data_IF_581671927292
#
_entry.id   IF_581671927292
#
_cell.length_a   1.000
_cell.length_b   1.000
_cell.length_c   1.000
_cell.angle_alpha   90.00
_cell.angle_beta   90.00
_cell.angle_gamma   90.00
#
_symmetry.space_group_name_H-M   'P 1'
#
loop_
_entity.id
_entity.type
_entity.pdbx_description
1 polymer ?
#
# COMPACT_ATOMS: atom_id res chain seq x y z
N UNK A 1 -1.06 -17.18 13.25
CA UNK A 1 0.20 -15.87 13.07
C UNK A 1 -1.18 -14.62 12.18
N UNK A 2 -0.06 -13.72 13.37
CA UNK A 2 -0.76 -11.70 12.81
C UNK A 2 -0.26 -11.23 12.30
N UNK A 3 -0.77 -10.77 11.37
CA UNK A 3 -1.12 -9.68 10.18
C UNK A 3 -1.56 -8.46 10.51
N UNK A 4 -0.30 -7.32 10.21
CA UNK A 4 -1.67 -5.93 10.03
C UNK A 4 -0.88 -5.63 8.30
N UNK A 5 -2.15 -5.00 7.97
CA UNK A 5 -1.57 -4.24 7.02
C UNK A 5 -2.15 -2.56 7.12
N UNK A 6 -1.05 -2.46 6.10
CA UNK A 6 -0.71 -0.56 6.34
C UNK A 6 -1.33 0.46 4.79
N UNK A 7 -2.29 0.76 4.59
CA UNK A 7 -3.44 1.93 3.89
C UNK A 7 -3.88 2.93 3.97
N UNK A 8 -3.82 3.77 3.01
CA UNK A 8 -4.37 5.40 3.39
C UNK A 8 -5.34 5.05 3.93
N UNK A 9 -6.22 4.62 3.39
CA UNK A 9 -7.79 4.47 4.05
C UNK A 9 -8.06 3.34 2.96
N UNK A 10 -9.76 3.04 3.27
CA UNK A 10 -10.49 1.79 2.81
C UNK A 10 -11.88 2.27 2.21
N UNK A 11 -12.27 3.64 2.36
CA UNK A 11 -13.27 3.78 2.15
C UNK A 11 -13.67 4.50 0.54
N UNK A 12 -11.96 4.60 -0.43
CA UNK A 12 -12.35 4.77 -1.71
C UNK A 12 -12.78 3.05 -2.29
N UNK A 13 -13.36 3.15 -3.79
CA UNK A 13 -13.80 1.93 -4.65
C UNK A 13 -12.52 1.67 -5.50
N UNK A 14 -11.58 1.74 -5.08
CA UNK A 14 -9.84 1.53 -5.44
C UNK A 14 -9.50 0.12 -5.95
N UNK A 15 -8.77 -0.06 -6.59
CA UNK A 15 -8.07 -1.78 -6.94
C UNK A 15 -7.22 -1.85 -5.49
N UNK A 16 -6.52 -0.85 -5.20
CA UNK A 16 -5.69 -1.69 -3.89
C UNK A 16 -6.83 -2.00 -2.34
N UNK A 17 -7.61 -1.13 -2.57
CA UNK A 17 -8.80 -1.02 -1.73
C UNK A 17 -9.53 -2.57 -1.46
N UNK A 18 -9.83 -3.00 -3.25
CA UNK A 18 -10.65 -4.60 -3.08
C UNK A 18 -9.63 -5.76 -3.14
N UNK A 19 -8.29 -5.49 -3.58
CA UNK A 19 -7.66 -6.39 -3.22
C UNK A 19 -7.09 -6.74 -2.07
N UNK A 20 -6.80 -5.60 -1.04
CA UNK A 20 -6.66 -5.49 0.29
C UNK A 20 -8.02 -6.34 1.08
N UNK A 21 -9.19 -5.85 1.08
CA UNK A 21 -10.59 -7.11 1.34
C UNK A 21 -10.24 -7.85 1.41
N UNK A 22 -10.31 -8.86 -0.21
CA UNK A 22 -10.22 -9.81 -0.47
C UNK A 22 -9.06 -10.90 0.02
N UNK A 23 -7.94 -10.07 0.23
CA UNK A 23 -6.81 -10.70 1.47
C UNK A 23 -7.42 -11.15 2.76
N UNK A 24 -7.75 -10.19 3.11
CA UNK A 24 -7.92 -10.09 4.66
C UNK A 24 -8.58 -11.31 5.10
N UNK A 25 -9.87 -10.97 4.01
CA UNK A 25 -11.21 -11.77 4.34
C UNK A 25 -10.47 -13.29 4.01
N UNK A 26 -10.09 -13.78 3.07
CA UNK A 26 -9.43 -14.80 3.02
C UNK A 26 -8.65 -15.13 3.62
N UNK A 27 -7.63 -14.72 4.24
CA UNK A 27 -7.05 -14.95 5.42
C UNK A 27 -7.66 -15.22 6.60
N UNK A 28 -8.51 -14.31 7.22
CA UNK A 28 -8.99 -14.41 7.96
C UNK A 28 -10.35 -16.32 8.38
N UNK A 29 -10.98 -16.42 7.04
CA UNK A 29 -11.40 -17.38 7.00
C UNK A 29 -10.31 -18.48 6.89
N UNK A 30 -8.95 -18.06 7.30
CA UNK A 30 -7.87 -19.43 7.13
C UNK A 30 -7.19 -19.48 8.14
N UNK A 31 -8.19 -18.71 9.49
CA UNK A 31 -7.50 -18.57 10.65
C UNK A 31 -5.82 -17.75 11.16
N UNK A 32 -6.10 -16.77 10.17
CA UNK A 32 -4.84 -16.00 10.61
C UNK A 32 -5.73 -14.06 11.61
N UNK A 33 -4.93 -14.08 12.08
CA UNK A 33 -5.39 -12.79 12.64
C UNK A 33 -5.00 -11.71 11.65
N UNK A 34 -5.84 -10.90 11.44
CA UNK A 34 -5.73 -9.76 10.69
C UNK A 34 -6.04 -8.34 10.95
N UNK A 35 -5.46 -7.92 10.71
CA UNK A 35 -5.36 -6.31 11.25
C UNK A 35 -4.97 -4.86 9.96
N UNK A 36 -6.44 -3.77 9.88
CA UNK A 36 -6.04 -2.91 9.15
C UNK A 36 -5.66 -1.84 9.32
N UNK A 37 -4.76 -1.12 9.37
CA UNK A 37 -3.87 0.07 9.65
C UNK A 37 -4.02 0.92 8.51
N UNK A 38 -4.77 2.64 9.14
CA UNK A 38 -5.13 3.27 8.11
C UNK A 38 -4.76 4.63 8.88
N UNK A 39 -4.50 5.80 7.81
CA UNK A 39 -3.66 6.80 8.36
C UNK A 39 -4.77 8.06 8.09
N UNK A 40 -5.74 7.62 7.16
CA UNK A 40 -6.99 8.70 6.56
C UNK A 40 -8.35 8.30 6.12
N UNK A 41 -8.65 7.66 7.56
CA UNK A 41 -9.95 6.80 7.40
C UNK A 41 -11.51 7.67 7.80
N UNK A 42 -11.02 8.55 8.66
CA UNK A 42 -12.16 10.20 8.51
C UNK A 42 -13.24 9.19 9.43
N UNK A 43 -13.52 8.40 10.29
CA UNK A 43 -14.51 7.95 10.53
C UNK A 43 -15.55 7.04 9.62
N UNK A 44 -15.15 6.88 7.91
CA UNK A 44 -15.82 6.92 7.08
C UNK A 44 -16.07 5.07 6.86
N UNK A 45 -16.97 4.49 6.75
CA UNK A 45 -17.04 2.84 6.14
C UNK A 45 -15.70 2.32 5.63
N UNK A 46 -15.26 0.97 5.43
CA UNK A 46 -14.46 0.43 4.52
C UNK A 46 -15.82 0.44 3.33
N UNK A 47 -14.92 0.94 2.11
CA UNK A 47 -16.15 0.52 0.67
C UNK A 47 -16.59 -0.94 0.38
N UNK A 48 -15.27 -1.71 0.55
CA UNK A 48 -15.46 -3.38 0.39
C UNK A 48 -15.73 -3.99 1.77
N UNK A 49 -16.65 -4.68 2.04
CA UNK A 49 -16.93 -5.60 3.02
C UNK A 49 -16.01 -6.60 3.41
N UNK A 50 -15.33 -5.73 4.71
CA UNK A 50 -14.33 -6.98 5.69
C UNK A 50 -15.17 -7.65 6.88
N UNK A 51 -14.77 -8.72 7.19
CA UNK A 51 -15.55 -9.69 8.21
C UNK A 51 -14.91 -9.22 9.12
N UNK A 52 -15.68 -9.50 10.30
CA UNK A 52 -16.01 -8.67 11.60
C UNK A 52 -14.94 -8.63 12.42
N UNK A 53 -14.16 -10.44 12.19
CA UNK A 53 -13.40 -10.66 12.72
C UNK A 53 -12.14 -9.69 12.66
N UNK A 54 -11.97 -8.80 11.61
CA UNK A 54 -11.08 -8.21 11.13
C UNK A 54 -10.59 -6.85 12.02
N UNK A 55 -9.38 -6.35 12.83
CA UNK A 55 -9.55 -5.41 13.75
C UNK A 55 -9.26 -3.92 12.70
N UNK A 56 -9.72 -2.72 12.76
CA UNK A 56 -9.40 -2.04 12.36
C UNK A 56 -8.99 -0.76 13.08
N UNK A 57 -7.71 -0.16 12.81
CA UNK A 57 -7.40 1.17 13.46
C UNK A 57 -6.71 2.32 12.57
N UNK A 58 -7.35 3.95 12.69
CA UNK A 58 -7.18 4.76 12.07
C UNK A 58 -6.04 5.69 13.04
N UNK A 59 -4.90 5.64 12.35
CA UNK A 59 -3.81 6.65 12.86
C UNK A 59 -4.42 7.84 12.95
N UNK A 60 -5.09 8.82 12.26
CA UNK A 60 -5.79 9.69 12.06
C UNK A 60 -4.88 10.95 11.89
N UNK A 61 -3.86 10.51 11.39
CA UNK A 61 -2.75 11.49 10.03
C UNK A 61 -3.51 12.48 9.04
N UNK A 62 -4.33 12.39 8.22
CA UNK A 62 -4.55 13.29 7.59
C UNK A 62 -4.21 13.87 6.58
N UNK A 63 -3.26 12.93 5.73
CA UNK A 63 -2.21 13.38 4.38
C UNK A 63 -3.33 14.30 3.40
N UNK A 64 -4.01 13.88 3.14
CA UNK A 64 -4.66 14.17 2.63
C UNK A 64 -5.89 15.62 2.38
N UNK A 65 -6.00 15.79 4.38
CA UNK A 65 -6.31 17.16 4.58
C UNK A 65 -5.82 18.55 3.70
N UNK A 66 -4.54 18.10 3.04
CA UNK A 66 -3.45 19.05 2.92
C UNK A 66 -3.67 19.13 1.23
N UNK A 67 -4.61 18.34 0.34
CA UNK A 67 -4.99 17.86 -1.00
C UNK A 67 -5.49 19.77 -0.91
N UNK A 68 -5.07 20.31 -1.49
CA UNK A 68 -5.80 21.89 -2.44
C UNK A 68 -4.93 22.87 -1.47
N UNK A 69 -4.22 22.67 -0.29
CA UNK A 69 -3.31 23.98 -0.32
C UNK A 69 -2.22 23.95 -0.91
N UNK A 70 -1.67 25.35 -0.25
CA UNK A 70 -0.46 25.79 -1.44
C UNK A 70 0.65 25.02 -0.34
N UNK A 71 1.36 25.16 -1.49
CA UNK A 71 2.69 24.31 -1.50
C UNK A 71 3.48 24.14 -0.32
N UNK A 72 3.98 25.35 -0.02
CA UNK A 72 4.48 26.31 1.77
C UNK A 72 3.71 25.07 2.66
N UNK A 73 1.99 25.40 2.53
CA UNK A 73 1.94 24.32 3.34
C UNK A 73 1.91 23.52 3.54
N UNK A 74 2.21 22.95 2.68
CA UNK A 74 2.26 21.24 2.44
C UNK A 74 3.92 21.04 2.91
N UNK A 75 4.73 21.50 2.11
CA UNK A 75 6.33 21.51 3.19
C UNK A 75 6.32 21.52 4.31
N UNK A 76 5.58 22.24 4.65
CA UNK A 76 5.84 22.93 6.19
C UNK A 76 4.84 21.42 7.38
N UNK A 77 4.02 20.94 6.93
CA UNK A 77 3.59 20.20 7.46
C UNK A 77 3.79 18.50 7.34
N UNK A 78 4.18 18.45 6.27
CA UNK A 78 4.32 17.26 5.82
C UNK A 78 5.48 16.16 7.20
N UNK A 79 6.51 16.96 7.47
CA UNK A 79 8.11 16.41 7.92
C UNK A 79 6.97 16.12 10.01
N UNK A 80 6.20 17.49 10.23
CA UNK A 80 5.21 17.03 11.45
C UNK A 80 4.32 15.80 11.51
N UNK A 81 4.06 15.69 10.08
CA UNK A 81 2.96 14.67 10.23
C UNK A 81 3.50 13.23 9.78
N UNK A 82 4.79 13.17 9.08
CA UNK A 82 5.73 11.78 9.24
C UNK A 82 6.26 11.62 10.49
N UNK A 83 6.47 12.82 11.40
CA UNK A 83 6.73 12.58 12.87
C UNK A 83 5.64 11.73 13.96
N UNK A 84 4.40 12.61 13.33
CA UNK A 84 3.03 11.61 14.14
C UNK A 84 2.96 10.43 13.77
N UNK A 85 3.05 10.59 12.45
CA UNK A 85 2.71 8.84 11.65
C UNK A 85 3.75 8.20 12.63
N UNK A 86 5.13 7.85 12.09
CA UNK A 86 6.27 7.44 13.07
C UNK A 86 6.17 7.05 14.36
N UNK A 87 5.87 8.04 15.12
CA UNK A 87 4.53 7.95 16.71
C UNK A 87 4.06 6.91 16.78
N UNK A 88 2.75 7.32 16.42
CA UNK A 88 1.23 6.51 16.41
C UNK A 88 1.61 5.27 15.97
N UNK A 89 2.47 4.62 14.72
CA UNK A 89 2.26 3.39 14.43
C UNK A 89 3.15 2.84 15.15
N UNK A 90 4.51 3.43 15.50
CA UNK A 90 5.32 2.51 16.62
C UNK A 90 5.04 2.45 17.73
N UNK A 91 4.12 3.24 18.07
CA UNK A 91 3.34 2.94 19.53
C UNK A 91 2.11 1.69 19.03
N UNK A 92 1.65 1.16 17.68
CA UNK A 92 0.49 0.58 18.07
C UNK A 92 0.77 -0.28 17.86
N UNK A 93 2.18 -1.02 16.59
CA UNK A 93 2.84 -1.87 16.41
C UNK A 93 3.77 -2.85 17.27
N UNK A 94 4.08 -2.11 18.80
CA UNK A 94 4.42 -2.63 19.70
C UNK A 94 3.35 -3.02 21.03
N UNK A 95 2.30 -2.62 20.66
CA UNK A 95 1.08 -3.26 21.65
C UNK A 95 -0.08 -4.28 20.52
N UNK A 96 0.39 -4.36 19.40
CA UNK A 96 -0.11 -5.40 18.72
C UNK A 96 0.65 -6.67 18.43
N UNK A 97 1.66 -6.36 18.91
CA UNK A 97 2.79 -7.75 18.05
C UNK A 97 2.32 -8.72 16.86
N UNK A 98 2.36 -8.38 16.22
CA UNK A 98 2.34 -8.52 14.74
C UNK A 98 3.39 -9.09 13.97
N UNK A 99 3.07 -10.50 13.48
CA UNK A 99 4.40 -11.03 12.77
C UNK A 99 4.79 -10.99 12.04
N UNK A 100 4.17 -10.25 11.45
CA UNK A 100 4.06 -9.54 9.58
C UNK A 100 3.52 -8.12 9.55
N UNK A 101 3.87 -7.05 9.21
CA UNK A 101 3.44 -5.62 8.80
C UNK A 101 3.54 -5.77 7.66
N UNK A 102 2.81 -5.56 6.98
CA UNK A 102 2.54 -5.56 4.98
C UNK A 102 2.42 -3.59 4.69
N UNK A 103 2.89 -3.28 4.17
CA UNK A 103 3.00 -2.15 3.63
C UNK A 103 2.60 -1.90 2.19
N UNK A 104 1.18 -1.54 1.92
CA UNK A 104 0.24 -0.88 0.53
C UNK A 104 1.08 -0.06 -0.08
N UNK A 105 2.40 0.73 0.12
CA UNK A 105 3.72 1.25 -0.34
C UNK A 105 2.81 2.97 -0.67
N UNK A 106 2.17 3.18 0.75
CA UNK A 106 1.90 4.35 1.36
C UNK A 106 2.79 5.38 1.97
N UNK A 107 2.35 6.55 2.41
CA UNK A 107 3.19 7.60 3.27
C UNK A 107 4.36 6.59 4.72
N UNK A 108 3.34 5.46 4.57
CA UNK A 108 4.15 4.59 5.75
C UNK A 108 5.80 3.99 5.37
N UNK A 109 5.86 4.14 3.73
CA UNK A 109 7.13 3.52 3.23
C UNK A 109 8.22 3.05 3.82
N UNK A 110 8.39 4.58 4.27
CA UNK A 110 9.64 4.99 4.58
C UNK A 110 9.90 4.76 5.84
N UNK A 111 8.88 5.06 6.72
CA UNK A 111 8.72 5.05 7.92
C UNK A 111 9.01 3.36 8.33
N UNK A 112 8.29 2.63 7.68
CA UNK A 112 7.92 1.13 8.62
C UNK A 112 9.03 0.60 8.96
N UNK A 113 10.31 0.28 8.00
CA UNK A 113 11.50 -0.17 7.77
C UNK A 113 12.72 0.08 9.35
N UNK A 114 12.17 1.33 9.71
CA UNK A 114 12.67 2.45 10.77
C UNK A 114 12.16 1.88 12.44
N UNK A 115 10.90 0.53 12.08
CA UNK A 115 10.05 0.27 13.27
C UNK A 115 10.67 -0.78 14.15
N UNK A 116 11.08 -0.87 15.01
CA UNK A 116 11.84 -2.21 15.83
C UNK A 116 11.03 -2.84 16.59
N UNK A 117 9.48 -3.61 16.20
CA UNK A 117 8.52 -3.89 16.87
C UNK A 117 8.62 -5.39 16.82
N UNK A 118 9.90 -6.31 15.99
CA UNK A 118 10.00 -8.02 16.21
C UNK A 118 9.53 -8.04 14.84
N UNK A 119 8.75 -7.58 14.21
CA UNK A 119 7.91 -7.53 13.07
C UNK A 119 8.75 -7.98 11.55
N UNK A 120 8.33 -8.97 11.00
CA UNK A 120 8.66 -9.11 9.69
C UNK A 120 8.07 -7.54 8.80
N UNK A 121 9.12 -7.09 7.58
CA UNK A 121 8.48 -5.30 7.11
C UNK A 121 8.31 -6.63 5.48
N UNK A 122 6.87 -6.32 4.95
CA UNK A 122 6.80 -6.35 4.06
C UNK A 122 6.16 -5.42 3.18
N UNK A 123 6.21 -5.42 1.92
CA UNK A 123 6.09 -3.93 1.21
C UNK A 123 5.36 -4.68 0.05
N UNK A 124 4.11 -4.67 -0.41
CA UNK A 124 3.37 -4.61 -1.65
C UNK A 124 3.00 -3.58 -2.64
N UNK A 125 3.18 -3.83 -3.91
CA UNK A 125 3.96 -2.62 -5.09
C UNK A 125 2.20 -3.12 -5.92
N UNK A 126 1.19 -2.22 -6.11
CA UNK A 126 0.19 -2.44 -6.93
C UNK A 126 0.10 -1.51 -7.99
N UNK A 127 1.31 -0.74 -8.08
CA UNK A 127 0.84 0.53 -9.66
C UNK A 127 2.93 0.19 -10.26
N UNK A 128 2.66 0.57 -11.42
CA UNK A 128 4.05 -0.26 -12.20
C UNK A 128 4.96 1.10 -11.32
N UNK A 129 6.49 0.71 -10.87
CA UNK A 129 7.70 1.53 -10.40
C UNK A 129 7.57 2.74 -11.42
N UNK A 130 6.86 3.14 -12.76
CA UNK A 130 7.42 4.67 -13.40
C UNK A 130 6.06 5.26 -13.63
N UNK A 131 4.95 5.01 -12.38
CA UNK A 131 4.24 5.95 -12.24
C UNK A 131 4.04 7.49 -12.02
N UNK A 132 5.34 7.69 -10.99
CA UNK A 132 5.42 8.98 -10.98
C UNK A 132 6.21 10.00 -12.59
N UNK A 133 6.64 9.24 -13.26
CA UNK A 133 7.30 9.59 -13.97
C UNK A 133 6.18 9.72 -15.32
N UNK A 134 4.82 9.18 -15.75
CA UNK A 134 3.99 8.99 -16.44
C UNK A 134 2.90 10.31 -16.37
N UNK A 135 3.27 11.27 -15.59
CA UNK A 135 2.86 12.87 -14.75
C UNK A 135 3.42 13.22 -16.00
N UNK A 136 4.22 13.44 -16.94
CA UNK A 136 5.43 14.46 -18.16
C UNK A 136 5.21 15.94 -17.75
N UNK A 137 5.50 15.43 -16.24
CA UNK A 137 6.01 17.18 -15.48
C UNK A 137 7.74 17.59 -16.71
N UNK A 138 7.83 18.64 -16.58
CA UNK A 138 8.59 19.55 -16.71
C UNK A 138 9.52 20.41 -16.31
N UNK A 139 10.58 20.53 -16.55
CA UNK A 139 11.71 21.06 -15.37
C UNK A 139 11.92 20.90 -14.06
N UNK A 140 12.21 21.25 -13.10
CA UNK A 140 12.75 20.96 -11.87
C UNK A 140 11.19 20.31 -11.20
N UNK A 141 10.04 19.81 -11.50
CA UNK A 141 9.18 18.80 -11.39
C UNK A 141 9.67 17.51 -11.70
N UNK A 142 10.59 17.37 -12.98
CA UNK A 142 10.75 16.14 -13.62
C UNK A 142 12.42 15.92 -12.75
N UNK A 143 13.25 16.79 -12.22
CA UNK A 143 13.96 15.77 -11.70
C UNK A 143 13.57 15.49 -10.38
N UNK A 144 12.77 16.58 -9.69
CA UNK A 144 12.25 15.88 -8.47
C UNK A 144 11.47 14.64 -8.54
N UNK A 145 10.64 14.30 -9.50
CA UNK A 145 10.05 12.53 -9.58
C UNK A 145 10.91 11.86 -10.22
N UNK A 146 12.20 12.07 -11.17
CA UNK A 146 13.08 11.06 -11.10
C UNK A 146 13.94 10.80 -9.70
N UNK A 147 14.13 11.84 -9.01
CA UNK A 147 15.07 11.64 -7.40
C UNK A 147 14.25 11.21 -7.01
N UNK A 148 12.68 11.39 -6.53
CA UNK A 148 12.16 10.52 -5.97
C UNK A 148 11.83 9.11 -6.41
N UNK A 149 11.74 8.66 -7.49
CA UNK A 149 11.56 6.80 -8.27
C UNK A 149 13.06 6.70 -7.73
N UNK A 150 14.19 7.14 -7.64
CA UNK A 150 15.42 6.46 -7.76
C UNK A 150 15.25 6.30 -5.82
N UNK A 151 15.11 7.58 -5.21
CA UNK A 151 15.22 6.73 -3.89
C UNK A 151 13.85 6.05 -3.07
N UNK A 152 12.84 5.79 -4.25
CA UNK A 152 11.97 4.58 -3.90
C UNK A 152 12.91 3.35 -4.26
N UNK A 153 13.68 3.06 -4.66
CA UNK A 153 14.54 1.94 -5.03
C UNK A 153 15.50 1.47 -3.38
N UNK A 154 15.82 2.76 -2.60
CA UNK A 154 16.35 2.84 -1.53
C UNK A 154 15.35 2.54 -0.31
N UNK A 155 14.02 2.84 -0.44
CA UNK A 155 13.41 2.29 0.33
C UNK A 155 12.85 0.87 0.31
N UNK A 156 12.80 0.15 -0.63
CA UNK A 156 11.98 -1.11 -0.81
C UNK A 156 13.23 -1.64 -0.38
N UNK A 157 14.66 -1.27 -0.94
CA UNK A 157 15.74 -2.30 -0.26
C UNK A 157 15.81 -2.58 0.92
N UNK A 158 15.18 -1.71 2.11
CA UNK A 158 15.07 -2.07 3.28
C UNK A 158 13.99 -2.97 4.27
N UNK A 159 12.98 -3.44 2.85
CA UNK A 159 11.81 -4.24 3.55
C UNK A 159 12.45 -5.90 3.56
N UNK A 160 12.20 -6.51 4.13
CA UNK A 160 12.30 -8.22 4.63
C UNK A 160 11.87 -8.53 3.40
N UNK A 161 10.91 -8.38 2.59
CA UNK A 161 10.08 -8.98 1.09
C UNK A 161 9.73 -7.43 0.70
N UNK A 162 10.21 -7.91 -0.70
CA UNK A 162 9.18 -6.96 -1.69
C UNK A 162 8.57 -7.63 -3.11
N UNK A 163 7.24 -6.94 -2.75
CA UNK A 163 6.75 -7.72 -3.74
C UNK A 163 5.99 -7.10 -4.88
N UNK A 164 6.26 -7.55 -6.05
CA UNK A 164 5.73 -6.57 -7.59
C UNK A 164 4.44 -7.79 -7.79
N UNK A 165 3.43 -7.58 -8.82
CA UNK A 165 2.43 -8.59 -9.27
C UNK A 165 2.81 -9.23 -10.51
N UNK A 166 3.83 -8.58 -11.08
CA UNK A 166 4.33 -9.19 -12.62
C UNK A 166 6.23 -9.39 -12.34
N UNK A 167 6.60 -10.57 -13.98
CA UNK A 167 7.47 -10.96 -14.01
C UNK A 167 8.22 -9.27 -14.57
N UNK A 168 7.65 -8.90 -15.36
CA UNK A 168 7.70 -7.04 -16.21
C UNK A 168 8.31 -6.49 -14.67
N UNK A 169 7.39 -6.23 -13.78
CA UNK A 169 7.44 -5.14 -12.97
C UNK A 169 8.91 -5.55 -11.69
N UNK A 170 9.25 -6.92 -11.68
CA UNK A 170 10.54 -7.34 -11.45
C UNK A 170 11.84 -6.60 -12.14
N UNK A 171 11.53 -6.88 -13.52
CA UNK A 171 12.75 -6.47 -14.24
C UNK A 171 12.83 -5.06 -14.13
N UNK A 172 11.74 -4.03 -14.40
CA UNK A 172 11.53 -2.52 -14.09
C UNK A 172 12.45 -2.04 -12.74
N UNK A 173 11.71 -3.19 -11.67
CA UNK A 173 12.55 -2.65 -10.05
C UNK A 173 14.43 -3.19 -9.94
N UNK A 174 14.46 -3.28 -10.90
CA UNK A 174 16.16 -4.29 -11.04
C UNK A 174 16.35 -5.66 -10.49
N UNK A 175 17.49 -5.86 -9.90
CA UNK A 175 17.97 -7.19 -9.26
C UNK A 175 18.29 -6.51 -7.98
N UNK A 176 16.64 -6.69 -7.01
CA UNK A 176 17.26 -6.55 -5.49
C UNK A 176 16.54 -7.24 -4.92
N UNK A 177 17.76 -8.16 -3.98
CA UNK A 177 17.50 -9.07 -3.22
C UNK A 177 16.41 -9.54 -2.54
N UNK A 178 15.34 -8.94 -2.23
CA UNK A 178 14.38 -9.14 -1.29
C UNK A 178 13.19 -8.94 -2.45
N UNK A 179 13.38 -8.84 -3.50
CA UNK A 179 11.89 -8.67 -4.73
C UNK A 179 11.08 -9.98 -5.37
N UNK A 180 10.67 -10.48 -5.07
CA UNK A 180 9.45 -11.40 -5.37
C UNK A 180 8.16 -11.07 -6.25
N UNK A 181 7.67 -11.89 -6.82
CA UNK A 181 6.38 -11.88 -8.07
C UNK A 181 5.41 -12.79 -7.11
N UNK A 182 4.26 -11.84 -7.37
CA UNK A 182 3.20 -12.57 -6.53
C UNK A 182 2.07 -11.54 -7.06
N UNK A 183 1.62 -12.31 -7.72
CA UNK A 183 0.14 -11.76 -8.66
C UNK A 183 -1.11 -12.03 -7.37
N UNK A 184 -2.09 -10.69 -7.62
CA UNK A 184 -2.94 -11.01 -7.35
C UNK A 184 -4.04 -11.92 -7.37
N UNK A 185 -4.61 -12.28 -7.09
CA UNK A 185 -5.48 -13.54 -7.08
C UNK A 185 -6.61 -13.08 -7.76
N UNK A 186 -7.33 -14.03 -8.44
CA UNK A 186 -8.49 -14.17 -9.08
C UNK A 186 -9.52 -14.09 -8.33
N UNK A 187 -10.77 -12.90 -8.22
CA UNK A 187 -11.65 -13.17 -7.74
C UNK A 187 -13.04 -13.46 -8.41
N UNK A 188 -13.06 -13.63 -9.67
CA UNK A 188 -14.04 -14.19 -10.13
C UNK A 188 -13.90 -15.98 -10.64
N UNK A 189 -14.45 -16.48 -10.68
CA UNK A 189 -14.63 -18.04 -11.12
C UNK A 189 -15.59 -17.73 -12.64
N UNK A 190 -15.03 -18.21 -13.72
CA UNK A 190 -15.43 -17.75 -15.09
C UNK A 190 -15.87 -19.36 -14.84
N UNK A 191 -17.45 -19.99 -15.21
CA UNK A 191 -17.54 -20.56 -15.80
C UNK A 191 -17.59 -21.10 -17.43
N UNK A 192 -17.39 -20.04 -17.77
CA UNK A 192 -17.42 -20.11 -19.67
C UNK A 192 -17.02 -19.24 -19.60
N UNK A 193 -15.82 -19.10 -20.93
CA UNK A 193 -14.96 -18.56 -21.30
C UNK A 193 -16.28 -17.47 -22.69
N UNK A 194 -16.29 -16.31 -22.56
CA UNK A 194 -16.85 -15.41 -23.86
C UNK A 194 -16.60 -16.22 -24.97
N UNK A 195 -17.89 -16.50 -25.77
CA UNK A 195 -17.48 -17.05 -27.37
C UNK A 195 -17.94 -15.59 -28.11
N UNK A 196 -16.58 -14.75 -28.67
CA UNK A 196 -16.28 -13.81 -29.06
C UNK A 196 -16.97 -14.26 -30.74
N UNK A 197 -18.30 -14.30 -31.29
CA UNK A 197 -18.64 -14.12 -32.67
C UNK A 197 -18.50 -13.24 -33.51
N UNK A 198 -17.73 -13.09 -34.42
CA UNK A 198 -17.42 -11.80 -35.55
C UNK A 198 -18.74 -11.64 -35.78
N UNK A 199 -20.28 -11.55 -35.55
CA UNK A 199 -21.02 -10.94 -35.76
C UNK A 199 -21.36 -9.61 -34.85
N UNK A 200 -20.04 -9.75 -33.70
CA UNK A 200 -20.48 -8.30 -33.04
C UNK A 200 -19.69 -7.16 -33.66
N UNK A 201 -18.88 -7.02 -34.57
CA UNK A 201 -18.07 -6.09 -34.95
C UNK A 201 -19.04 -5.22 -35.96
N UNK A 202 -19.73 -4.63 -35.03
CA UNK A 202 -20.33 -3.30 -36.29
C UNK A 202 -20.13 -2.04 -36.23
#
# INVERSE_FOLDING_TARGET
>A
MRIAYLIAGTYNSGGMERVLANKANYLVAHGYEVIIITTDQRGQKPFFSLDERIKCYDLGINYEENNGKSFFNKVMHYPFKQWKHKKRLSELLNKLHADVVVSMFCNDASILPQIKDGSKKVLEVHFSRFKRLQYGRKGLWKWADKWRSNNDLKVVSRFDRFVVLTKEDKMYWGNLHNIQVIPNARTFAFEKPAELTNKDRK
#
